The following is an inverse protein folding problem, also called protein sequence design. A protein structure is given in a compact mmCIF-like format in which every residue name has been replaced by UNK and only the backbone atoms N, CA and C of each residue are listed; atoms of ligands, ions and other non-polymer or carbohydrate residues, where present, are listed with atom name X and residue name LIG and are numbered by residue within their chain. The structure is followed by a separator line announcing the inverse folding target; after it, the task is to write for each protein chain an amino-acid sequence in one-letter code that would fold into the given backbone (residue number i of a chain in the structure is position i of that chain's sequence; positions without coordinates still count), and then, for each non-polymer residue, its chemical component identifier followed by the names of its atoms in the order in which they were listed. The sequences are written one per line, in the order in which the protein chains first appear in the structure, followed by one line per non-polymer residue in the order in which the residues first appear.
data_IF_501370837380
#
_entry.id   IF_501370837380
#
_cell.length_a   1.000
_cell.length_b   1.000
_cell.length_c   1.000
_cell.angle_alpha   90.00
_cell.angle_beta   90.00
_cell.angle_gamma   90.00
#
_symmetry.space_group_name_H-M   'P 1'
#
loop_
_entity.id
_entity.type
_entity.pdbx_description
1 polymer ?
#
# COMPACT_ATOMS: atom_id res chain seq x y z
N UNK A 1 1.78 -6.18 0.09
CA UNK A 1 1.16 -5.19 0.83
C UNK A 1 1.16 -4.10 0.80
N UNK A 2 2.14 -3.44 1.11
CA UNK A 2 1.46 -1.52 1.41
C UNK A 2 1.46 -0.75 -0.32
N UNK A 3 2.02 -1.71 -1.59
CA UNK A 3 1.54 -1.03 -2.23
C UNK A 3 0.05 -0.92 -2.64
N UNK A 4 -0.97 -1.69 -2.28
CA UNK A 4 -1.87 -1.80 -2.32
C UNK A 4 -2.61 -1.43 -1.24
N UNK A 5 -2.30 -0.86 0.04
CA UNK A 5 -2.96 -0.07 0.92
C UNK A 5 -3.42 0.90 1.17
N UNK A 6 -4.87 1.07 1.78
CA UNK A 6 -5.63 2.38 1.48
C UNK A 6 -4.80 3.57 2.94
N UNK A 7 -3.83 2.99 3.66
CA UNK A 7 -3.20 4.06 3.97
C UNK A 7 -2.09 4.60 3.91
N UNK A 8 -1.45 3.84 2.38
CA UNK A 8 -0.53 3.93 1.99
C UNK A 8 -0.35 5.15 0.87
N UNK A 9 0.32 6.12 1.04
CA UNK A 9 0.46 6.87 -0.17
C UNK A 9 1.55 7.30 -0.84
N UNK A 10 1.60 7.02 -2.49
CA UNK A 10 2.87 7.76 -3.06
C UNK A 10 3.58 8.93 -3.40
N UNK A 11 4.09 9.29 -2.78
CA UNK A 11 4.99 10.19 -2.56
C UNK A 11 6.13 10.44 -4.40
N UNK A 12 5.51 10.90 -4.84
CA UNK A 12 6.71 10.93 -5.96
C UNK A 12 7.29 12.68 -6.13
N UNK A 13 9.01 12.40 -6.27
CA UNK A 13 9.82 13.71 -6.29
C UNK A 13 10.85 13.75 -7.30
N UNK A 14 11.12 14.83 -8.24
CA UNK A 14 12.15 14.53 -9.76
C UNK A 14 13.33 13.59 -9.14
N UNK A 15 13.60 13.47 -7.81
CA UNK A 15 14.82 12.36 -7.74
C UNK A 15 14.38 10.99 -6.91
N UNK A 16 13.42 10.87 -6.32
CA UNK A 16 12.72 9.65 -5.66
C UNK A 16 11.03 9.48 -6.04
N UNK A 17 11.05 8.38 -5.65
CA UNK A 17 10.00 7.92 -5.33
C UNK A 17 9.52 6.87 -4.06
N UNK A 18 8.68 7.30 -2.94
CA UNK A 18 8.46 6.18 -1.98
C UNK A 18 7.02 6.79 -1.15
N UNK A 19 6.98 5.63 -0.51
CA UNK A 19 5.49 5.30 -0.06
C UNK A 19 5.57 5.97 1.61
N UNK A 20 4.68 6.73 1.93
CA UNK A 20 3.90 6.99 2.94
C UNK A 20 3.16 6.58 3.63
N UNK A 21 3.03 6.29 5.14
CA UNK A 21 1.81 5.27 5.74
C UNK A 21 1.18 6.31 6.34
N UNK A 22 0.19 6.30 6.16
CA UNK A 22 -0.41 7.72 7.37
C UNK A 22 -0.91 6.94 8.67
N UNK A 23 -0.75 5.84 9.12
CA UNK A 23 -0.91 5.31 10.45
C UNK A 23 0.29 5.82 11.08
N UNK A 24 1.47 5.75 10.66
CA UNK A 24 2.66 6.42 11.25
C UNK A 24 2.50 7.75 11.90
N UNK A 25 1.69 8.26 11.64
CA UNK A 25 0.98 9.54 12.56
C UNK A 25 0.14 9.78 13.64
N UNK A 26 -0.58 8.74 14.01
CA UNK A 26 -1.19 8.21 15.00
C UNK A 26 -0.56 6.58 16.08
N UNK A 27 -0.02 6.58 15.34
CA UNK A 27 0.74 4.59 15.96
C UNK A 27 2.35 4.69 15.76
N UNK A 28 2.60 4.77 16.35
CA UNK A 28 4.73 4.73 16.28
C UNK A 28 4.70 3.58 15.68
N UNK A 29 3.79 2.28 15.87
CA UNK A 29 4.55 0.76 15.85
C UNK A 29 4.35 1.12 14.47
N UNK A 30 4.03 1.94 12.99
CA UNK A 30 3.97 1.89 11.90
C UNK A 30 5.03 2.60 11.50
N UNK A 31 5.50 1.98 10.47
CA UNK A 31 7.02 2.97 9.92
C UNK A 31 6.61 4.00 8.95
N UNK A 32 6.87 4.99 8.99
CA UNK A 32 5.98 6.73 8.36
C UNK A 32 6.64 6.17 6.99
N UNK A 33 8.16 5.67 6.31
CA UNK A 33 8.57 5.45 5.38
C UNK A 33 8.69 3.87 4.93
N UNK A 34 7.76 2.92 4.85
CA UNK A 34 7.70 1.25 4.95
C UNK A 34 8.78 1.09 3.60
N UNK A 35 10.36 0.12 3.76
CA UNK A 35 10.68 -0.05 2.70
C UNK A 35 9.77 -1.67 1.87
N UNK A 36 9.47 -1.49 0.74
CA UNK A 36 9.01 -2.60 0.01
C UNK A 36 10.26 -3.72 -0.31
N UNK A 37 9.89 -4.66 -0.31
CA UNK A 37 8.53 -5.62 -0.20
C UNK A 37 7.62 -5.15 1.61
N UNK A 38 6.70 -5.13 1.78
CA UNK A 38 6.28 -4.91 3.29
C UNK A 38 5.37 -6.41 3.17
N UNK A 39 5.94 -7.65 3.58
CA UNK A 39 5.19 -8.50 4.10
C UNK A 39 4.14 -8.86 4.97
N UNK A 40 4.35 -8.50 6.10
CA UNK A 40 3.15 -8.37 6.99
C UNK A 40 2.24 -7.43 7.74
N UNK A 41 1.74 -6.69 7.41
CA UNK A 41 1.45 -5.48 8.61
C UNK A 41 -0.07 -5.16 9.02
N UNK A 42 -0.25 -5.44 10.44
CA UNK A 42 -1.22 -5.16 11.11
C UNK A 42 -2.23 -4.37 11.04
N UNK A 43 -1.85 -2.97 10.45
CA UNK A 43 -3.02 -2.37 9.75
C UNK A 43 -2.98 -2.38 8.32
N UNK A 44 -2.59 -3.08 7.44
CA UNK A 44 -3.02 -3.27 5.73
C UNK A 44 -4.88 -2.77 6.02
N UNK A 45 -5.08 -2.81 5.10
CA UNK A 45 -6.63 -2.54 4.87
C UNK A 45 -6.19 -2.49 2.58
N UNK A 46 -7.01 -3.29 2.30
CA UNK A 46 -6.97 -3.10 0.89
C UNK A 46 -7.34 -2.04 0.11
N UNK A 47 -7.09 -1.11 -1.07
CA UNK A 47 -7.94 -0.26 -1.16
C UNK A 47 -8.72 -0.87 -2.59
N UNK A 48 -9.75 -0.34 -2.30
CA UNK A 48 -11.51 -1.08 -3.34
C UNK A 48 -10.68 -1.13 -4.39
N UNK A 49 -9.76 -0.22 -5.16
CA UNK A 49 -9.29 -0.18 -6.47
C UNK A 49 -7.94 -0.67 -6.87
N UNK A 50 -7.42 -1.64 -6.19
CA UNK A 50 -6.24 -2.43 -6.03
C UNK A 50 -6.04 -3.68 -5.54
N UNK A 51 -7.41 -4.30 -5.69
CA UNK A 51 -7.74 -5.82 -6.26
C UNK A 51 -7.18 -5.87 -7.98
N UNK A 52 -6.49 -7.08 -8.61
CA UNK A 52 -6.68 -7.70 -9.91
C UNK A 52 -8.44 -7.22 -9.85
N UNK A 53 -9.08 -6.70 -10.89
CA UNK A 53 -10.26 -7.13 -11.17
C UNK A 53 -10.38 -8.69 -11.71
N UNK A 54 -12.07 -9.09 -10.72
CA UNK A 54 -12.15 -10.21 -10.36
C UNK A 54 -11.73 -10.84 -12.20
N UNK A 55 -11.09 -12.04 -12.04
CA UNK A 55 -10.47 -12.60 -13.46
C UNK A 55 -11.58 -13.01 -14.23
N UNK A 56 -12.57 -12.27 -15.08
CA UNK A 56 -13.57 -12.65 -16.06
C UNK A 56 -12.81 -13.76 -16.41
N UNK A 57 -13.25 -14.87 -16.16
CA UNK A 57 -13.46 -16.30 -16.77
C UNK A 57 -13.44 -16.40 -18.24
N UNK A 58 -12.45 -16.55 -19.43
CA UNK A 58 -12.65 -16.31 -20.53
C UNK A 58 -12.91 -18.23 -20.73
N UNK A 59 -14.12 -17.83 -21.39
CA UNK A 59 -14.95 -19.06 -21.73
C UNK A 59 -16.02 -18.76 -23.13
N UNK A 60 -15.37 -18.90 -24.13
CA UNK A 60 -16.08 -19.25 -25.74
C UNK A 60 -15.29 -19.86 -26.81
#
# INVERSE_FOLDING_TARGET
MCASCRHARVVTTPRSRFWLCSLAAVDPRFEKYPRLPVLACPGYEVTPEGGPAPAEDAGE
#
